data_IF_059192142983
#
_entry.id   IF_059192142983
#
_cell.length_a   1.000
_cell.length_b   1.000
_cell.length_c   1.000
_cell.angle_alpha   90.00
_cell.angle_beta   90.00
_cell.angle_gamma   90.00
#
_symmetry.space_group_name_H-M   'P 1'
#
loop_
_entity.id
_entity.type
_entity.pdbx_description
1 polymer ?
#
# COMPACT_ATOMS: atom_id res chain seq x y z
N UNK A 1 -16.06 -28.98 -6.25
CA UNK A 1 -15.40 -27.61 -6.52
C UNK A 1 -16.46 -27.37 -7.28
N UNK A 2 -16.97 -27.93 -8.66
CA UNK A 2 -17.48 -26.73 -9.89
C UNK A 2 -18.67 -27.14 -9.15
N UNK A 3 -19.65 -27.22 -7.82
CA UNK A 3 -20.63 -27.18 -7.30
C UNK A 3 -20.96 -25.75 -6.90
N UNK A 4 -20.04 -25.20 -6.21
CA UNK A 4 -20.17 -23.86 -5.50
C UNK A 4 -20.45 -22.21 -6.44
N UNK A 5 -19.97 -22.73 -7.78
CA UNK A 5 -19.78 -22.12 -9.05
C UNK A 5 -21.36 -21.27 -9.43
N UNK A 6 -21.57 -22.79 -9.37
CA UNK A 6 -23.47 -22.69 -10.08
C UNK A 6 -24.39 -22.57 -8.84
N UNK A 7 -23.73 -22.05 -7.96
CA UNK A 7 -24.69 -21.50 -6.57
C UNK A 7 -24.72 -19.83 -7.08
N UNK A 8 -23.51 -19.06 -7.35
CA UNK A 8 -23.77 -17.78 -7.36
C UNK A 8 -24.22 -17.23 -8.60
N UNK A 9 -25.39 -16.59 -8.62
CA UNK A 9 -25.80 -15.85 -10.22
C UNK A 9 -24.46 -14.97 -10.50
N UNK A 10 -24.65 -14.43 -11.75
CA UNK A 10 -23.92 -13.81 -12.45
C UNK A 10 -22.59 -13.64 -12.54
N UNK A 11 -22.15 -14.68 -12.35
CA UNK A 11 -20.31 -14.44 -12.44
C UNK A 11 -20.03 -14.86 -13.74
N UNK A 12 -18.81 -13.76 -13.80
CA UNK A 12 -18.64 -13.87 -15.16
C UNK A 12 -18.12 -14.88 -15.62
N UNK A 13 -17.71 -14.67 -17.21
CA UNK A 13 -17.23 -15.90 -18.23
C UNK A 13 -15.57 -15.92 -17.85
N UNK A 14 -14.82 -16.79 -16.87
CA UNK A 14 -13.75 -16.78 -16.06
C UNK A 14 -13.09 -16.69 -15.16
N UNK A 15 -14.04 -16.37 -14.16
CA UNK A 15 -14.40 -15.84 -12.67
C UNK A 15 -13.43 -17.03 -11.89
N UNK A 16 -11.93 -17.42 -11.61
CA UNK A 16 -11.63 -18.32 -10.97
C UNK A 16 -11.48 -17.79 -9.53
N UNK A 17 -10.96 -18.83 -8.09
CA UNK A 17 -10.88 -18.65 -6.98
C UNK A 17 -9.50 -17.61 -6.73
N UNK A 18 -8.59 -17.59 -7.89
CA UNK A 18 -7.63 -16.63 -8.00
C UNK A 18 -7.99 -14.92 -7.99
N UNK A 19 -8.63 -14.86 -8.03
CA UNK A 19 -9.58 -13.76 -8.41
C UNK A 19 -10.37 -12.85 -7.16
N UNK A 20 -10.47 -13.69 -5.93
CA UNK A 20 -10.56 -13.29 -4.86
C UNK A 20 -9.32 -13.12 -3.87
N UNK A 21 -8.46 -13.66 -4.55
CA UNK A 21 -7.34 -13.54 -3.46
C UNK A 21 -6.61 -12.26 -4.15
N UNK A 22 -6.83 -11.55 -5.77
CA UNK A 22 -7.02 -10.23 -6.21
C UNK A 22 -7.67 -9.19 -5.79
N UNK A 23 -8.84 -9.65 -5.64
CA UNK A 23 -9.79 -9.04 -4.98
C UNK A 23 -9.27 -8.35 -3.30
N UNK A 24 -8.88 -9.39 -2.56
CA UNK A 24 -8.23 -9.15 -1.41
C UNK A 24 -7.18 -8.13 -1.38
N UNK A 25 -6.28 -8.50 -1.88
CA UNK A 25 -4.95 -7.69 -2.09
C UNK A 25 -5.32 -6.27 -2.63
N UNK A 26 -6.26 -6.26 -3.52
CA UNK A 26 -6.53 -4.90 -3.74
C UNK A 26 -7.19 -3.89 -2.50
N UNK A 27 -8.25 -4.76 -1.73
CA UNK A 27 -8.68 -4.21 -0.89
C UNK A 27 -8.06 -3.26 0.19
N UNK A 28 -6.54 -4.11 0.58
CA UNK A 28 -6.03 -4.15 1.47
C UNK A 28 -5.37 -3.00 0.83
N UNK A 29 -5.04 -2.86 -0.09
CA UNK A 29 -3.97 -1.90 -0.83
C UNK A 29 -4.74 -0.67 -0.68
N UNK A 30 -6.00 -0.53 -1.11
CA UNK A 30 -6.64 0.70 -1.07
C UNK A 30 -7.06 1.32 0.32
N UNK A 31 -6.60 0.10 1.06
CA UNK A 31 -7.08 0.79 2.57
C UNK A 31 -6.13 1.37 3.53
N UNK A 32 -4.98 1.41 2.85
CA UNK A 32 -3.92 1.82 3.24
C UNK A 32 -2.39 0.74 4.25
N UNK A 33 -3.16 -0.02 3.85
CA UNK A 33 -1.98 -1.28 4.22
C UNK A 33 -0.56 -1.28 3.73
N UNK A 34 0.16 -1.34 4.48
CA UNK A 34 1.53 -1.88 3.65
C UNK A 34 2.04 -3.11 2.93
N UNK A 35 2.88 -3.02 2.46
CA UNK A 35 3.22 -4.47 1.46
C UNK A 35 3.55 -5.18 2.24
N UNK A 36 4.23 -5.43 3.76
CA UNK A 36 4.55 -7.02 4.70
C UNK A 36 3.28 -7.45 5.21
N UNK A 37 2.32 -6.17 5.51
CA UNK A 37 0.89 -6.92 5.82
C UNK A 37 -0.01 -7.30 4.81
N UNK A 38 -0.11 -7.11 3.33
CA UNK A 38 -0.98 -7.72 1.86
C UNK A 38 0.27 -8.93 2.11
N UNK A 39 1.28 -8.97 2.18
CA UNK A 39 2.43 -10.32 1.87
C UNK A 39 1.86 -11.28 3.04
N UNK A 40 1.80 -11.22 4.14
CA UNK A 40 1.27 -11.66 5.53
C UNK A 40 -0.13 -12.72 5.44
N UNK A 41 -1.14 -11.45 4.93
CA UNK A 41 -2.30 -11.68 4.51
C UNK A 41 -2.89 -12.74 3.37
N UNK A 42 -1.72 -12.36 2.43
CA UNK A 42 -1.91 -13.23 1.01
C UNK A 42 -1.28 -14.43 1.62
N UNK A 43 -0.39 -14.71 2.45
CA UNK A 43 0.89 -16.08 2.91
C UNK A 43 2.12 -16.24 1.43
N UNK A 44 2.18 -14.91 1.03
CA UNK A 44 3.09 -14.79 0.54
C UNK A 44 4.87 -15.13 1.05
N UNK A 45 5.09 -15.97 0.21
CA UNK A 45 6.81 -15.91 1.05
C UNK A 45 7.78 -15.26 1.04
N UNK A 46 7.73 -13.88 0.20
CA UNK A 46 8.32 -13.19 -0.11
C UNK A 46 7.29 -11.72 -0.03
N UNK A 47 8.49 -10.43 0.26
CA UNK A 47 7.44 -9.56 -0.36
C UNK A 47 7.72 -9.52 -1.65
N UNK A 48 8.50 -9.50 -2.20
CA UNK A 48 8.89 -9.31 -3.39
C UNK A 48 8.17 -9.77 -4.29
N UNK A 49 7.02 -11.09 -4.28
CA UNK A 49 6.02 -11.88 -4.94
C UNK A 49 5.05 -10.45 -4.91
N UNK A 50 5.04 -10.09 -3.86
CA UNK A 50 3.80 -9.20 -3.73
C UNK A 50 4.01 -7.96 -4.23
N UNK A 51 4.91 -7.08 -4.49
CA UNK A 51 5.16 -5.96 -5.03
C UNK A 51 5.23 -6.34 -6.42
N UNK A 52 5.95 -7.29 -7.39
CA UNK A 52 6.26 -7.71 -8.35
C UNK A 52 4.58 -8.48 -9.05
N UNK A 53 3.36 -8.59 -8.55
CA UNK A 53 2.37 -8.48 -8.87
C UNK A 53 1.33 -7.52 -8.57
N UNK A 54 1.58 -6.44 -7.16
CA UNK A 54 0.61 -5.42 -7.19
C UNK A 54 1.20 -4.39 -6.85
N UNK A 55 2.43 -3.77 -6.87
CA UNK A 55 3.28 -2.78 -6.87
C UNK A 55 2.50 -1.92 -7.01
N UNK A 56 2.35 -1.68 -8.60
CA UNK A 56 1.34 -0.87 -9.16
C UNK A 56 0.20 -0.41 -8.35
N UNK A 57 -0.37 -1.20 -7.58
CA UNK A 57 -1.78 -0.51 -6.78
C UNK A 57 -1.41 0.47 -5.46
N UNK A 58 -0.23 0.85 -5.43
CA UNK A 58 0.49 1.28 -4.40
C UNK A 58 -0.10 3.08 -4.81
N UNK A 59 -0.40 3.87 -3.74
CA UNK A 59 -0.69 5.59 -4.48
C UNK A 59 1.23 6.28 -4.94
N UNK A 60 1.41 6.77 -6.06
CA UNK A 60 2.54 7.16 -6.69
C UNK A 60 3.29 8.12 -4.65
N UNK A 61 3.73 7.76 -4.76
CA UNK A 61 4.84 8.00 -2.99
C UNK A 61 5.50 8.98 -3.38
N UNK A 62 5.83 9.29 -4.91
CA UNK A 62 7.09 10.44 -4.85
C UNK A 62 6.95 11.81 -4.66
N UNK A 63 5.33 12.20 -4.50
CA UNK A 63 4.85 13.09 -4.01
C UNK A 63 4.58 13.27 -2.21
N UNK A 64 4.37 12.31 -2.09
CA UNK A 64 4.26 11.92 -0.63
C UNK A 64 5.79 12.03 0.06
N UNK A 65 6.77 11.74 -0.83
CA UNK A 65 8.22 11.39 -0.01
C UNK A 65 9.02 12.82 -0.46
N UNK A 66 8.40 13.60 -1.00
CA UNK A 66 8.96 15.28 -1.47
C UNK A 66 8.79 15.75 0.10
N UNK A 67 7.62 15.73 0.09
CA UNK A 67 6.37 16.72 1.36
C UNK A 67 6.94 16.19 2.37
N UNK A 68 7.22 14.83 2.63
CA UNK A 68 7.97 14.10 4.12
C UNK A 68 9.22 14.88 3.87
N UNK A 69 10.01 14.96 3.30
CA UNK A 69 11.65 15.33 3.07
C UNK A 69 11.55 16.84 3.34
N UNK A 70 10.79 17.64 2.95
CA UNK A 70 10.38 19.21 2.71
C UNK A 70 10.36 19.48 4.22
N UNK A 71 9.00 18.52 4.81
CA UNK A 71 8.71 19.05 6.30
C UNK A 71 9.87 18.84 7.26
N UNK A 72 10.73 18.11 7.14
CA UNK A 72 12.23 17.41 7.93
C UNK A 72 13.07 18.89 7.96
N UNK A 73 13.05 19.00 7.19
CA UNK A 73 14.03 20.37 6.68
C UNK A 73 13.53 21.91 6.93
N UNK A 74 12.38 22.10 7.05
CA UNK A 74 11.41 23.04 7.53
C UNK A 74 11.87 23.07 9.20
N UNK A 75 11.25 22.10 9.74
CA UNK A 75 11.13 21.75 10.75
C UNK A 75 12.68 22.03 12.06
N UNK A 76 13.94 21.53 11.36
CA UNK A 76 15.55 22.05 11.38
C UNK A 76 15.78 23.52 11.53
N UNK A 77 15.13 24.00 10.26
CA UNK A 77 15.55 25.31 10.09
C UNK A 77 15.11 26.22 10.78
N UNK A 78 13.61 25.87 11.38
CA UNK A 78 13.37 27.12 12.33
C UNK A 78 13.66 26.62 13.92
N UNK A 79 13.84 25.57 13.75
CA UNK A 79 15.01 25.45 14.99
C UNK A 79 16.03 25.70 15.41
N UNK A 80 17.38 25.78 14.01
CA UNK A 80 18.14 26.67 14.19
C UNK A 80 17.97 28.36 14.43
N UNK A 81 17.17 28.76 13.94
CA UNK A 81 16.91 30.36 13.92
C UNK A 81 16.58 30.28 15.64
N UNK A 82 15.89 29.61 15.75
CA UNK A 82 15.47 29.70 17.65
C UNK A 82 16.74 29.75 18.14
N UNK A 83 17.26 29.25 18.22
CA UNK A 83 18.70 28.96 19.00
C UNK A 83 19.25 30.12 18.88
N UNK A 84 19.39 30.82 17.52
CA UNK A 84 19.86 31.87 17.65
C UNK A 84 19.40 33.31 18.27
N UNK A 85 18.09 33.32 18.66
CA UNK A 85 16.94 34.61 18.91
C UNK A 85 17.70 34.81 19.80
N UNK A 86 18.06 33.68 21.16
CA UNK A 86 17.94 33.90 22.63
C UNK A 86 18.75 34.63 23.53
N UNK A 87 19.97 35.56 22.64
CA UNK A 87 21.13 35.99 23.01
C UNK A 87 20.94 37.24 22.51
N UNK A 88 20.36 38.27 23.17
CA UNK A 88 20.16 39.35 22.87
C UNK A 88 19.57 40.47 24.50
#
# INVERSE_FOLDING_TARGET
>A
MRKARSKVQDLPTGFRFHDLRHYLASLLIASGADVKVVQARLRHASAKTTLDTYGHLWPDSDVSTRAAIDAVFTARTELRQNQHGTAR
#
